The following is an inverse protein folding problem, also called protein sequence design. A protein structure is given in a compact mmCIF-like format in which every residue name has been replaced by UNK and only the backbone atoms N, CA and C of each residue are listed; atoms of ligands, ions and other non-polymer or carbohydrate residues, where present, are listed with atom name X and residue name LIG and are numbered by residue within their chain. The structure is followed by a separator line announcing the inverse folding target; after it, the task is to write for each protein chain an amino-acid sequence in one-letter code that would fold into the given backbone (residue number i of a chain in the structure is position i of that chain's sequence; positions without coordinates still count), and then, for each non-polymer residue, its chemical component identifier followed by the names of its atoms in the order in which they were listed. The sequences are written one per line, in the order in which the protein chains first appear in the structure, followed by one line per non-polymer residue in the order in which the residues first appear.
data_IF_693493078436
#
_entry.id   IF_693493078436
#
_cell.length_a   1.000
_cell.length_b   1.000
_cell.length_c   1.000
_cell.angle_alpha   90.00
_cell.angle_beta   90.00
_cell.angle_gamma   90.00
#
_symmetry.space_group_name_H-M   'P 1'
#
loop_
_entity.id
_entity.type
_entity.pdbx_description
1 polymer ?
#
# COMPACT_ATOMS: atom_id res chain seq x y z
N UNK A 1 -2.33 -0.87 26.20
CA UNK A 1 -1.51 -1.74 26.14
C UNK A 1 -2.37 -2.87 25.49
N UNK A 2 -3.27 -3.08 25.21
CA UNK A 2 -4.34 -4.34 24.78
C UNK A 2 -4.96 -4.18 23.12
N UNK A 3 -4.63 -3.00 22.93
CA UNK A 3 -5.30 -2.49 21.52
C UNK A 3 -4.95 -2.50 20.71
N UNK A 4 -3.63 -2.61 20.64
CA UNK A 4 -1.90 -2.47 19.63
C UNK A 4 -2.22 -3.53 19.07
N UNK A 5 -2.25 -5.13 20.36
CA UNK A 5 -1.50 -5.94 19.80
C UNK A 5 -2.91 -7.05 18.46
N UNK A 6 -4.11 -6.38 18.66
CA UNK A 6 -5.03 -6.95 17.55
C UNK A 6 -4.86 -6.77 16.84
N UNK A 7 -4.72 -5.88 16.37
CA UNK A 7 -4.71 -5.20 14.64
C UNK A 7 -3.43 -5.73 13.92
N UNK A 8 -2.02 -5.85 14.56
CA UNK A 8 -0.93 -6.92 14.28
C UNK A 8 -1.83 -8.35 14.02
N UNK A 9 -2.69 -9.10 14.80
CA UNK A 9 -3.29 -10.25 15.11
C UNK A 9 -3.72 -10.60 14.27
N UNK A 10 -5.23 -9.45 13.38
CA UNK A 10 -6.04 -9.40 12.26
C UNK A 10 -5.20 -9.82 11.05
N UNK A 11 -3.93 -9.03 10.80
CA UNK A 11 -3.46 -9.76 9.64
C UNK A 11 -2.66 -10.37 10.02
N UNK A 12 -1.98 -10.98 11.25
CA UNK A 12 -0.92 -12.44 11.43
C UNK A 12 -2.19 -13.54 11.13
N UNK A 13 -3.39 -13.18 11.91
CA UNK A 13 -4.11 -14.71 11.65
C UNK A 13 -4.82 -14.95 10.67
N UNK A 14 -5.06 -14.28 9.65
CA UNK A 14 -5.61 -14.48 7.90
C UNK A 14 -4.25 -15.18 7.69
N UNK A 15 -2.54 -14.71 7.71
CA UNK A 15 -1.65 -15.40 7.05
C UNK A 15 -1.40 -16.78 8.00
N UNK A 16 -1.77 -17.00 9.17
CA UNK A 16 -1.13 -18.10 10.02
C UNK A 16 -2.14 -19.13 9.71
N UNK A 17 -3.21 -18.84 8.70
CA UNK A 17 -4.41 -20.38 8.38
C UNK A 17 -3.63 -20.23 7.09
N UNK A 18 -2.91 -19.94 6.58
CA UNK A 18 -2.41 -20.56 5.16
C UNK A 18 -1.15 -21.02 5.30
N UNK A 19 -0.44 -20.83 6.06
CA UNK A 19 1.13 -21.25 6.18
C UNK A 19 1.35 -22.50 7.00
N UNK A 20 0.40 -23.37 7.60
CA UNK A 20 0.33 -24.56 7.85
C UNK A 20 0.67 -25.56 7.25
N UNK A 21 0.85 -25.64 5.61
CA UNK A 21 1.00 -26.81 5.20
C UNK A 21 2.28 -26.51 3.99
N UNK A 22 3.04 -25.99 4.24
CA UNK A 22 4.24 -26.23 3.64
C UNK A 22 5.70 -25.52 3.99
N UNK A 23 6.45 -26.22 4.72
CA UNK A 23 7.52 -25.91 5.15
C UNK A 23 8.87 -26.83 4.07
N UNK A 24 9.52 -26.18 3.14
CA UNK A 24 10.44 -26.30 2.92
C UNK A 24 11.27 -25.25 2.98
N UNK A 25 12.55 -25.79 3.36
CA UNK A 25 13.45 -25.05 3.58
C UNK A 25 14.10 -24.96 2.08
N UNK A 26 14.69 -23.78 2.23
CA UNK A 26 15.42 -23.38 1.03
C UNK A 26 16.66 -22.10 1.64
N UNK A 27 17.58 -23.04 1.82
CA UNK A 27 18.95 -22.04 1.81
C UNK A 27 18.47 -21.83 0.27
N UNK A 28 19.00 -20.17 0.23
CA UNK A 28 19.96 -19.60 -0.75
C UNK A 28 20.00 -18.20 -0.22
N UNK A 29 20.87 -17.86 0.34
CA UNK A 29 21.64 -16.33 -0.27
C UNK A 29 21.63 -15.55 -1.68
N UNK A 30 20.60 -15.70 -2.16
CA UNK A 30 20.50 -14.83 -3.40
C UNK A 30 19.20 -14.02 -3.71
N UNK A 31 19.10 -12.82 -3.61
CA UNK A 31 18.55 -11.49 -3.81
C UNK A 31 18.66 -12.07 -5.49
N UNK A 32 16.90 -12.46 -5.88
CA UNK A 32 16.60 -12.46 -7.69
C UNK A 32 15.86 -11.62 -7.63
N UNK A 33 15.84 -10.79 -8.23
CA UNK A 33 14.81 -10.15 -9.13
C UNK A 33 14.71 -10.44 -10.17
N UNK A 34 12.70 -11.06 -10.61
CA UNK A 34 11.91 -11.68 -11.26
C UNK A 34 11.82 -11.11 -12.38
N UNK A 35 11.79 -10.76 -13.85
CA UNK A 35 10.96 -9.68 -14.32
C UNK A 35 10.61 -10.93 -15.34
N UNK A 36 8.80 -10.50 -14.73
CA UNK A 36 7.75 -11.63 -14.92
C UNK A 36 7.18 -11.13 -16.70
N UNK A 37 6.28 -11.90 -17.54
CA UNK A 37 6.12 -11.33 -18.58
C UNK A 37 4.92 -10.24 -18.13
N UNK A 38 5.24 -8.76 -18.79
CA UNK A 38 4.25 -8.13 -18.95
C UNK A 38 4.34 -6.69 -17.92
N UNK A 39 5.95 -6.57 -17.75
CA UNK A 39 6.85 -5.40 -16.64
C UNK A 39 6.43 -5.34 -15.36
N UNK A 40 6.33 -6.53 -14.99
CA UNK A 40 6.28 -6.99 -13.29
C UNK A 40 7.71 -7.47 -13.08
N UNK A 41 8.14 -6.73 -11.69
CA UNK A 41 9.30 -6.68 -11.18
C UNK A 41 8.99 -7.27 -9.78
N UNK A 42 9.39 -8.59 -9.26
CA UNK A 42 9.06 -8.71 -7.97
C UNK A 42 10.48 -8.91 -7.49
N UNK A 43 10.72 -8.60 -6.22
CA UNK A 43 12.01 -8.39 -5.11
C UNK A 43 11.62 -9.16 -4.67
N UNK A 44 12.24 -10.41 -4.30
CA UNK A 44 12.39 -11.68 -3.19
C UNK A 44 13.23 -11.15 -2.43
N UNK A 45 12.87 -10.27 -1.55
CA UNK A 45 13.72 -9.57 -0.21
C UNK A 45 13.09 -10.40 1.07
N UNK A 46 13.90 -10.95 1.44
CA UNK A 46 13.61 -11.85 2.91
C UNK A 46 13.37 -10.26 3.84
N UNK A 47 11.99 -10.83 4.81
CA UNK A 47 12.03 -9.87 5.97
C UNK A 47 11.47 -8.44 5.81
N UNK A 48 11.31 -7.96 4.80
CA UNK A 48 10.42 -6.57 4.06
C UNK A 48 9.17 -6.48 4.63
N UNK A 49 9.29 -5.29 5.62
CA UNK A 49 8.09 -4.86 5.65
C UNK A 49 7.23 -3.93 5.33
N UNK A 50 8.41 -2.86 4.74
CA UNK A 50 7.32 -1.63 3.69
C UNK A 50 8.61 -1.31 2.43
N UNK A 51 8.09 -1.19 1.56
CA UNK A 51 8.90 -0.30 0.36
C UNK A 51 8.07 0.93 -0.35
N UNK A 52 8.94 1.50 -1.46
CA UNK A 52 8.49 2.45 -2.13
C UNK A 52 9.71 2.84 -3.44
N UNK A 53 9.27 2.96 -4.71
CA UNK A 53 9.56 2.98 -5.59
C UNK A 53 10.19 4.58 -6.10
N UNK A 54 11.14 4.74 -6.46
CA UNK A 54 11.59 5.92 -6.77
C UNK A 54 12.38 5.83 -8.35
N UNK A 55 11.96 6.23 -9.62
CA UNK A 55 12.46 5.59 -10.70
C UNK A 55 12.78 4.08 -10.97
N UNK A 56 13.38 3.85 -11.47
CA UNK A 56 14.05 2.20 -11.34
C UNK A 56 14.61 1.88 -9.67
N UNK A 57 15.10 2.76 -8.90
CA UNK A 57 15.53 2.44 -7.56
C UNK A 57 14.62 1.98 -6.28
N UNK A 58 14.68 1.39 -5.75
CA UNK A 58 13.29 0.33 -4.53
C UNK A 58 14.51 0.75 -3.26
N UNK A 59 13.18 1.20 -2.27
CA UNK A 59 13.66 1.42 -1.32
C UNK A 59 13.23 1.03 0.02
N UNK A 60 13.52 -0.13 0.90
CA UNK A 60 13.10 -1.21 1.57
C UNK A 60 13.14 -1.11 2.93
N UNK A 61 12.60 -0.87 3.88
CA UNK A 61 12.38 -1.46 5.32
C UNK A 61 12.60 -2.99 5.71
N UNK A 62 13.73 -3.57 6.07
CA UNK A 62 13.65 -5.10 6.75
C UNK A 62 12.96 -4.80 8.39
N UNK A 63 12.40 -6.17 8.42
CA UNK A 63 11.61 -6.17 9.73
C UNK A 63 12.85 -6.48 10.95
N UNK A 64 12.81 -5.88 11.49
CA UNK A 64 14.55 -6.13 13.27
C UNK A 64 15.79 -4.92 12.75
N UNK A 65 15.51 -3.92 11.47
CA UNK A 65 16.67 -3.16 11.12
C UNK A 65 16.47 -1.87 11.52
N UNK A 66 17.11 -0.88 11.96
CA UNK A 66 16.54 0.21 11.90
C UNK A 66 17.56 0.88 10.99
N UNK A 67 17.07 0.70 9.41
CA UNK A 67 17.75 1.39 8.36
C UNK A 67 17.03 1.04 7.13
N UNK A 68 16.85 1.94 6.50
CA UNK A 68 16.12 2.42 4.97
C UNK A 68 17.49 2.18 4.27
N UNK A 69 16.75 0.90 3.25
CA UNK A 69 18.08 0.39 1.95
C UNK A 69 17.89 0.59 1.01
N UNK A 70 18.21 1.55 -0.27
CA UNK A 70 18.11 1.54 -1.48
C UNK A 70 19.17 0.50 -2.20
N UNK A 71 17.94 0.03 -2.95
CA UNK A 71 18.43 -1.21 -4.37
C UNK A 71 18.23 -0.37 -5.76
N UNK A 72 19.94 -0.59 -6.61
CA UNK A 72 18.78 -0.17 -8.10
C UNK A 72 18.32 -1.67 -8.55
N UNK A 73 18.00 -1.06 -10.00
CA UNK A 73 17.14 -2.34 -10.89
C UNK A 73 18.09 -3.55 -11.39
N UNK A 74 19.64 -3.45 -10.58
CA UNK A 74 20.22 -4.81 -10.72
C UNK A 74 19.67 -5.38 -9.38
N UNK A 75 18.96 -4.98 -8.33
CA UNK A 75 19.40 -5.47 -6.87
C UNK A 75 20.17 -5.29 -5.86
N UNK A 76 21.20 -4.31 -6.59
CA UNK A 76 22.55 -4.26 -5.44
C UNK A 76 22.32 -3.36 -4.78
N UNK A 77 22.46 -3.25 -3.48
CA UNK A 77 22.64 -2.54 -2.39
C UNK A 77 23.04 -1.08 -2.97
N UNK A 78 22.67 0.12 -2.77
CA UNK A 78 23.65 1.72 -3.41
C UNK A 78 23.18 2.50 -2.78
N UNK A 79 22.43 2.76 -1.02
CA UNK A 79 22.57 3.11 -0.19
C UNK A 79 21.94 2.59 1.28
N UNK A 80 21.92 3.51 1.98
CA UNK A 80 21.43 3.49 3.25
C UNK A 80 21.35 4.36 4.14
N UNK A 81 20.25 4.74 4.77
CA UNK A 81 19.55 5.30 5.86
C UNK A 81 19.67 5.17 7.41
N UNK A 82 20.13 5.02 8.38
CA UNK A 82 19.94 4.88 9.49
C UNK A 82 18.70 5.45 9.87
N UNK A 83 17.74 4.64 10.41
CA UNK A 83 16.43 5.09 11.36
C UNK A 83 16.33 4.57 12.64
N UNK A 84 15.82 5.45 13.23
CA UNK A 84 15.29 5.67 15.04
C UNK A 84 14.78 4.31 15.76
N UNK A 85 13.76 3.43 14.55
CA UNK A 85 13.06 2.73 15.00
C UNK A 85 12.09 1.75 14.21
N UNK A 86 12.39 0.35 13.92
CA UNK A 86 12.08 -0.77 12.45
C UNK A 86 10.91 -0.89 12.35
N UNK A 87 9.35 -0.53 13.55
CA UNK A 87 8.18 -0.81 13.48
C UNK A 87 7.58 0.10 12.14
N UNK A 88 7.87 0.08 11.29
CA UNK A 88 7.30 1.34 9.75
C UNK A 88 6.02 0.37 8.91
N UNK A 89 4.85 0.96 8.88
CA UNK A 89 4.36 0.19 8.06
C UNK A 89 3.86 0.69 7.12
N UNK A 90 4.23 1.87 6.51
CA UNK A 90 4.25 2.20 5.07
C UNK A 90 5.02 2.98 5.19
N UNK A 91 5.53 3.20 3.49
CA UNK A 91 6.61 4.16 2.99
C UNK A 91 6.38 4.03 1.75
N UNK A 92 6.54 5.68 1.61
CA UNK A 92 6.35 6.55 -0.09
C UNK A 92 7.87 6.92 -0.33
N UNK A 93 7.49 7.30 -1.39
CA UNK A 93 9.22 8.17 -1.69
C UNK A 93 8.62 9.46 -3.02
N UNK A 94 8.54 10.94 -2.49
CA UNK A 94 8.44 11.61 -3.41
C UNK A 94 9.23 12.97 -3.43
N UNK A 95 9.74 13.60 -4.42
CA UNK A 95 10.87 14.40 -5.15
C UNK A 95 11.67 14.49 -4.03
N UNK A 96 12.49 13.68 -3.82
CA UNK A 96 14.08 13.14 -2.93
C UNK A 96 13.72 13.23 -1.62
N UNK A 97 12.57 12.77 -1.30
CA UNK A 97 11.96 12.47 -0.05
C UNK A 97 11.20 11.39 0.76
N UNK A 98 11.97 10.29 1.55
CA UNK A 98 11.35 9.29 1.98
C UNK A 98 9.80 9.45 3.31
N UNK A 99 9.03 9.03 3.28
CA UNK A 99 8.10 9.34 4.15
C UNK A 99 7.58 8.20 4.99
N UNK A 100 7.43 7.79 5.99
CA UNK A 100 7.68 6.63 6.89
C UNK A 100 6.46 6.71 7.77
N UNK A 101 5.80 6.18 8.05
CA UNK A 101 4.46 6.13 8.75
C UNK A 101 4.82 4.48 9.53
N UNK A 102 4.59 4.96 10.95
CA UNK A 102 4.85 3.77 12.00
C UNK A 102 3.32 3.68 12.89
N UNK A 103 2.65 2.48 13.18
CA UNK A 103 1.81 2.08 14.37
C UNK A 103 2.53 1.02 15.12
N UNK A 104 3.04 1.20 15.50
CA UNK A 104 4.26 0.48 16.88
C UNK A 104 3.70 0.88 18.23
N UNK A 105 4.55 1.14 19.19
CA UNK A 105 4.13 1.55 20.59
C UNK A 105 4.04 2.83 20.39
N UNK A 106 4.53 3.74 19.96
CA UNK A 106 3.78 5.12 19.78
C UNK A 106 3.71 5.49 17.99
N UNK A 107 2.58 5.78 17.66
CA UNK A 107 2.54 6.34 16.05
C UNK A 107 3.28 7.54 15.84
N UNK A 108 4.47 7.01 14.46
CA UNK A 108 5.22 7.90 14.64
C UNK A 108 5.14 8.25 12.95
N UNK A 109 5.15 9.35 12.62
CA UNK A 109 5.41 10.08 11.12
C UNK A 109 6.65 10.42 11.03
N UNK A 110 7.70 10.29 9.90
CA UNK A 110 8.81 10.96 9.29
C UNK A 110 9.20 11.43 8.07
N UNK A 111 9.02 12.39 7.81
CA UNK A 111 9.99 12.83 6.70
C UNK A 111 11.44 12.56 6.85
N UNK A 112 11.71 11.75 5.65
CA UNK A 112 13.72 11.74 5.17
C UNK A 112 13.68 12.83 4.05
N UNK A 113 14.77 13.26 4.41
CA UNK A 113 15.66 14.35 3.10
C UNK A 113 16.59 13.13 2.50
N UNK A 114 16.79 12.81 1.40
CA UNK A 114 17.61 11.70 0.91
C UNK A 114 18.94 12.18 0.48
N UNK A 115 18.95 13.72 0.63
CA UNK A 115 20.30 13.99 0.23
C UNK A 115 21.24 14.53 1.19
N UNK A 116 20.55 14.56 2.06
CA UNK A 116 21.45 15.44 3.40
C UNK A 116 21.20 13.98 4.37
N UNK A 117 20.42 13.05 4.49
CA UNK A 117 19.61 12.24 5.45
C UNK A 117 19.51 12.74 7.19
N UNK A 118 18.78 13.59 6.60
CA UNK A 118 18.13 14.84 7.91
C UNK A 118 16.77 13.99 7.81
N UNK A 119 16.62 13.85 9.04
CA UNK A 119 14.75 12.77 9.78
C UNK A 119 14.48 13.91 10.65
N UNK A 120 13.13 14.36 10.15
CA UNK A 120 12.25 15.35 10.54
C UNK A 120 11.08 14.15 11.19
N UNK A 121 10.65 14.36 12.27
CA UNK A 121 9.36 13.92 12.96
C UNK A 121 8.13 14.82 12.77
N UNK A 122 7.06 14.36 11.98
CA UNK A 122 5.77 15.30 11.99
C UNK A 122 5.00 14.65 12.63
N UNK A 123 4.52 15.49 13.62
CA UNK A 123 3.41 15.44 14.69
C UNK A 123 1.86 14.72 13.85
N UNK A 124 1.76 13.52 13.76
CA UNK A 124 0.38 13.46 13.22
C UNK A 124 -0.77 13.70 13.73
N UNK A 125 -1.54 14.87 13.12
CA UNK A 125 -3.00 14.80 13.65
C UNK A 125 -3.98 13.80 13.94
N UNK A 126 -4.77 14.20 15.03
CA UNK A 126 -5.57 12.75 15.45
C UNK A 126 -6.73 12.40 15.18
N UNK A 127 -6.86 12.93 13.44
CA UNK A 127 -8.11 12.87 12.74
C UNK A 127 -7.54 11.09 11.38
N UNK A 128 -5.94 11.17 11.37
CA UNK A 128 -5.64 10.08 10.45
C UNK A 128 -4.80 8.95 11.73
N UNK A 129 -5.77 8.05 11.54
CA UNK A 129 -5.87 6.74 12.35
C UNK A 129 -5.50 5.58 11.47
N UNK A 130 -4.83 4.29 11.93
CA UNK A 130 -5.18 3.40 11.31
C UNK A 130 -5.46 3.53 9.95
N UNK A 131 -4.00 4.07 9.29
CA UNK A 131 -3.60 4.37 7.76
C UNK A 131 -3.30 2.99 7.07
N UNK A 132 -4.01 2.28 6.18
CA UNK A 132 -3.47 1.18 5.39
C UNK A 132 -2.81 1.59 3.96
N UNK A 133 -2.74 2.88 3.50
CA UNK A 133 -2.30 3.53 2.04
C UNK A 133 -2.08 4.64 2.48
N UNK A 134 -0.67 5.01 2.08
CA UNK A 134 0.02 6.24 1.85
C UNK A 134 0.49 6.42 0.67
N UNK A 135 0.09 7.84 -0.39
CA UNK A 135 0.77 8.31 -1.17
C UNK A 135 1.36 9.73 -0.93
N UNK A 136 2.77 10.28 -0.86
CA UNK A 136 3.36 10.98 -0.98
C UNK A 136 3.03 12.00 -2.15
N UNK A 137 2.19 13.13 -2.76
CA UNK A 137 2.36 13.54 -3.77
C UNK A 137 2.65 15.09 -3.99
N UNK A 138 2.36 15.90 -4.94
CA UNK A 138 2.76 17.31 -4.78
C UNK A 138 2.93 17.98 -3.80
N UNK A 139 1.21 18.10 -3.27
CA UNK A 139 0.61 19.05 -2.44
C UNK A 139 0.26 18.56 -0.85
N UNK A 140 0.66 17.02 -0.43
CA UNK A 140 1.10 16.67 0.47
C UNK A 140 0.98 14.79 0.70
N UNK A 141 0.36 14.85 1.65
CA UNK A 141 0.79 12.92 1.93
C UNK A 141 -1.11 12.56 2.00
N UNK A 142 -1.45 11.67 0.97
CA UNK A 142 -2.56 11.12 0.85
C UNK A 142 -2.80 9.75 1.49
N UNK A 143 -3.68 9.11 2.73
CA UNK A 143 -4.02 8.15 3.21
C UNK A 143 -5.14 7.91 2.97
N UNK A 144 -5.30 6.15 3.02
CA UNK A 144 -6.62 5.75 3.26
C UNK A 144 -6.47 5.20 4.76
N UNK A 145 -7.85 5.32 5.67
CA UNK A 145 -7.89 5.35 6.71
C UNK A 145 -9.19 4.22 7.41
N UNK A 146 -8.64 3.67 8.35
CA UNK A 146 -9.87 2.51 9.14
C UNK A 146 -10.35 3.26 9.94
N UNK A 147 -11.44 3.30 10.66
CA UNK A 147 -12.51 4.60 11.09
C UNK A 147 -12.03 3.76 12.76
N UNK A 148 -11.34 4.29 13.85
CA UNK A 148 -11.51 4.05 14.79
C UNK A 148 -12.21 3.55 16.05
N UNK A 149 -13.42 3.72 15.19
CA UNK A 149 -15.00 3.21 15.76
C UNK A 149 -15.11 1.58 15.72
N UNK A 150 -14.41 1.10 14.51
CA UNK A 150 -14.29 -0.61 14.44
C UNK A 150 -14.06 -1.24 15.59
N UNK A 151 -14.67 -1.76 16.10
CA UNK A 151 -14.98 -2.45 17.53
C UNK A 151 -14.05 -3.97 16.98
N UNK A 152 -12.85 -3.82 17.10
CA UNK A 152 -11.78 -5.06 16.69
C UNK A 152 -11.77 -6.44 18.02
N UNK A 153 -12.40 -5.89 19.04
CA UNK A 153 -12.52 -6.91 20.28
C UNK A 153 -14.07 -7.81 19.47
N UNK A 154 -14.71 -7.28 18.85
CA UNK A 154 -16.27 -7.63 18.62
C UNK A 154 -16.35 -7.41 16.79
N UNK A 155 -15.67 -8.35 15.89
CA UNK A 155 -15.33 -8.76 15.34
C UNK A 155 -16.94 -9.45 14.35
N UNK A 156 -17.68 -10.27 15.63
CA UNK A 156 -19.14 -10.79 15.41
C UNK A 156 -19.82 -9.93 14.65
N UNK A 157 -19.65 -8.74 14.77
CA UNK A 157 -20.70 -7.66 13.93
C UNK A 157 -20.48 -6.59 13.20
N UNK A 158 -18.72 -7.27 12.34
CA UNK A 158 -18.74 -6.79 10.88
C UNK A 158 -19.19 -7.70 9.93
N UNK A 159 -19.61 -6.29 8.71
CA UNK A 159 -20.13 -7.43 7.92
C UNK A 159 -19.32 -8.05 6.53
N UNK A 160 -19.05 -9.11 6.86
CA UNK A 160 -18.48 -9.65 5.39
C UNK A 160 -18.89 -10.53 4.55
N UNK A 161 -18.55 -9.27 2.86
CA UNK A 161 -19.21 -9.70 1.96
C UNK A 161 -18.82 -11.49 1.14
N UNK A 162 -19.57 -11.84 0.92
CA UNK A 162 -19.35 -13.07 -0.10
C UNK A 162 -17.91 -13.51 -0.76
N UNK A 163 -17.38 -12.03 -1.21
CA UNK A 163 -16.10 -11.92 -1.89
C UNK A 163 -15.11 -11.96 -0.85
N UNK A 164 -15.71 -11.47 0.51
CA UNK A 164 -14.52 -10.95 1.61
C UNK A 164 -13.92 -9.91 1.82
N UNK A 165 -14.66 -9.08 1.40
CA UNK A 165 -14.92 -7.60 1.87
C UNK A 165 -15.46 -7.23 3.16
N UNK A 166 -14.53 -6.01 4.31
CA UNK A 166 -15.25 -6.41 5.02
C UNK A 166 -15.13 -5.01 5.37
N UNK A 167 -16.15 -4.32 5.35
CA UNK A 167 -16.76 -2.73 5.71
C UNK A 167 -16.19 -2.07 6.94
N UNK A 168 -15.03 -1.81 6.85
CA UNK A 168 -14.46 -1.01 8.30
C UNK A 168 -14.92 0.91 8.32
N UNK A 169 -15.88 0.99 7.46
CA UNK A 169 -16.03 2.85 7.38
C UNK A 169 -14.59 3.73 6.78
N UNK A 170 -14.13 2.93 5.84
CA UNK A 170 -12.58 3.29 5.43
C UNK A 170 -12.84 4.99 5.14
N UNK A 171 -11.95 5.75 5.02
CA UNK A 171 -11.68 7.00 4.54
C UNK A 171 -10.80 7.46 4.45
N UNK A 172 -10.61 8.40 2.69
CA UNK A 172 -9.33 9.24 2.82
C UNK A 172 -9.40 10.96 3.08
N UNK A 173 -8.00 10.37 3.12
CA UNK A 173 -7.72 12.11 3.91
C UNK A 173 -5.91 12.39 3.59
N UNK A 174 -5.79 13.94 3.66
CA UNK A 174 -4.83 14.61 3.13
C UNK A 174 -4.48 15.31 4.07
N UNK A 175 -3.11 14.83 4.39
CA UNK A 175 -2.17 15.65 5.53
C UNK A 175 -1.36 16.86 4.66
N UNK A 176 -1.41 17.89 4.69
CA UNK A 176 -1.25 19.21 4.17
C UNK A 176 0.35 19.74 4.15
N UNK A 177 1.35 19.79 3.02
CA UNK A 177 2.48 19.77 3.77
C UNK A 177 3.18 21.21 3.98
N UNK A 178 1.81 21.78 3.71
CA UNK A 178 2.69 24.11 4.23
C UNK A 178 1.80 23.61 5.04
N UNK A 179 1.03 23.12 5.66
CA UNK A 179 0.20 23.54 7.01
C UNK A 179 -0.19 22.42 7.98
N UNK A 180 0.80 21.53 7.47
CA UNK A 180 0.21 20.16 8.85
C UNK A 180 -1.21 19.56 8.99
N UNK A 181 -2.01 20.39 7.83
CA UNK A 181 -4.06 20.35 8.64
C UNK A 181 -4.10 18.87 7.43
N UNK A 182 -5.04 19.13 7.94
CA UNK A 182 -6.13 17.91 7.11
C UNK A 182 -7.33 17.98 6.81
N UNK A 183 -7.32 17.38 5.47
CA UNK A 183 -8.83 17.31 4.55
C UNK A 183 -9.26 15.91 4.19
N UNK A 184 -10.20 15.84 4.38
CA UNK A 184 -10.78 14.14 4.35
C UNK A 184 -11.57 14.87 2.35
N UNK A 185 -11.38 13.24 1.72
CA UNK A 185 -11.63 13.28 0.70
C UNK A 185 -13.25 12.95 0.55
N UNK A 186 -14.30 13.01 0.11
CA UNK A 186 -15.46 12.84 -0.15
C UNK A 186 -15.94 11.54 -1.15
N UNK A 187 -15.17 10.25 -0.84
CA UNK A 187 -15.60 9.32 -1.21
C UNK A 187 -15.86 8.16 -0.12
N UNK A 188 -16.88 7.13 -0.37
CA UNK A 188 -17.05 6.03 0.80
C UNK A 188 -16.55 4.61 -0.25
N UNK A 189 -16.12 3.53 1.05
CA UNK A 189 -16.27 2.39 0.57
C UNK A 189 -14.58 2.07 -0.49
N UNK A 190 -14.03 3.17 0.08
CA UNK A 190 -12.56 2.70 -0.51
C UNK A 190 -11.79 1.21 0.02
N UNK A 191 -11.73 0.80 -1.06
CA UNK A 191 -10.73 -0.54 -0.61
C UNK A 191 -9.38 -0.55 -1.54
N UNK A 192 -8.61 0.00 -2.15
CA UNK A 192 -7.90 0.43 -2.36
C UNK A 192 -7.25 1.73 -3.06
N UNK A 193 -6.07 2.20 -2.65
CA UNK A 193 -5.62 3.37 -3.61
C UNK A 193 -4.19 2.92 -4.53
N UNK A 194 -4.54 3.82 -5.75
CA UNK A 194 -3.00 3.84 -6.50
C UNK A 194 -2.49 5.19 -6.76
N UNK A 195 -1.52 5.34 -7.11
CA UNK A 195 -0.81 6.59 -7.08
C UNK A 195 -0.90 6.70 -8.96
N UNK A 196 -1.17 7.23 -9.54
CA UNK A 196 -1.48 7.66 -10.95
C UNK A 196 0.20 8.71 -11.70
N UNK A 197 -0.04 9.58 -10.50
CA UNK A 197 1.74 10.50 -10.81
C UNK A 197 1.24 11.25 -9.79
N UNK A 198 1.67 12.37 -10.20
CA UNK A 198 2.27 13.58 -9.08
C UNK A 198 0.56 14.90 -8.42
N UNK A 199 0.22 14.33 -9.09
CA UNK A 199 -1.07 15.04 -9.05
C UNK A 199 -2.35 14.03 -9.21
N UNK A 200 -2.58 12.91 -9.61
CA UNK A 200 -3.77 11.89 -9.28
C UNK A 200 -3.59 10.73 -8.78
N UNK A 201 -4.59 10.90 -7.82
CA UNK A 201 -4.93 9.40 -7.45
C UNK A 201 -6.27 8.15 -7.83
N UNK A 202 -5.80 7.16 -8.03
CA UNK A 202 -7.32 6.43 -8.38
C UNK A 202 -7.49 5.23 -7.26
N UNK A 203 -8.18 5.73 -6.67
CA UNK A 203 -9.30 4.87 -5.45
C UNK A 203 -9.67 3.82 -6.52
N UNK A 204 -9.91 2.77 -5.99
CA UNK A 204 -10.63 1.52 -5.88
C UNK A 204 -11.95 1.56 -4.78
N UNK A 205 -12.99 1.56 -5.39
CA UNK A 205 -14.07 1.50 -4.39
C UNK A 205 -15.26 0.62 -4.38
N UNK A 206 -16.53 0.98 -3.70
CA UNK A 206 -17.35 -0.18 -3.45
C UNK A 206 -18.43 0.71 -3.31
N UNK A 207 -20.02 0.83 -3.81
CA UNK A 207 -20.51 1.25 -3.75
C UNK A 207 -22.29 0.47 -3.81
N UNK A 208 -23.22 0.45 -3.55
CA UNK A 208 -24.54 -0.54 -4.36
C UNK A 208 -24.37 -0.98 -5.53
N UNK A 209 -23.82 -0.35 -6.59
CA UNK A 209 -23.83 -0.53 -8.28
C UNK A 209 -22.52 -2.12 -8.38
N UNK A 210 -21.43 -1.93 -7.13
CA UNK A 210 -20.22 -2.62 -7.15
C UNK A 210 -19.14 -2.12 -7.16
N UNK A 211 -18.05 -2.53 -6.86
CA UNK A 211 -17.02 -2.11 -7.37
C UNK A 211 -16.87 -1.18 -8.45
N UNK A 212 -15.75 -0.13 -8.16
CA UNK A 212 -15.81 0.99 -9.55
C UNK A 212 -14.00 1.58 -9.23
N UNK A 213 -13.37 2.06 -10.24
CA UNK A 213 -12.44 3.09 -10.07
C UNK A 213 -12.63 4.32 -10.29
N UNK A 214 -11.95 5.09 -9.42
CA UNK A 214 -12.69 6.80 -9.41
C UNK A 214 -10.99 7.49 -9.66
N UNK A 215 -10.65 8.37 -10.39
CA UNK A 215 -9.89 9.22 -10.74
C UNK A 215 -9.87 10.47 -9.24
N UNK A 216 -9.06 10.75 -8.51
CA UNK A 216 -8.80 12.45 -7.84
C UNK A 216 -8.06 13.17 -8.61
N UNK A 217 -8.63 14.36 -9.11
CA UNK A 217 -7.00 15.53 -8.53
C UNK A 217 -6.56 15.83 -7.86
N UNK A 218 -5.72 16.13 -7.73
CA UNK A 218 -5.22 16.60 -6.41
C UNK A 218 -4.99 18.06 -6.34
N UNK A 219 -4.85 18.65 -7.16
CA UNK A 219 -4.78 20.04 -7.81
C UNK A 219 -5.97 20.76 -7.51
N UNK A 220 -7.10 20.12 -8.31
CA UNK A 220 -8.36 20.73 -8.23
C UNK A 220 -9.55 20.09 -7.03
N UNK A 221 -8.78 19.28 -6.59
CA UNK A 221 -9.93 18.60 -5.35
C UNK A 221 -11.33 18.13 -5.81
N UNK A 222 -11.05 17.66 -7.62
CA UNK A 222 -12.21 17.19 -7.56
C UNK A 222 -12.04 15.40 -7.92
N UNK A 223 -13.60 14.97 -8.04
CA UNK A 223 -13.49 13.19 -8.50
C UNK A 223 -13.85 13.17 -9.89
N UNK A 224 -13.72 12.08 -10.69
CA UNK A 224 -13.82 11.73 -11.93
C UNK A 224 -14.87 11.35 -11.83
N UNK A 225 -15.61 10.63 -13.10
CA UNK A 225 -16.52 9.65 -13.60
C UNK A 225 -15.94 8.38 -13.19
N UNK A 226 -16.91 7.21 -12.05
CA UNK A 226 -17.34 5.99 -11.84
C UNK A 226 -16.84 5.55 -12.89
N UNK A 227 -16.12 4.16 -12.97
CA UNK A 227 -15.87 3.46 -13.61
C UNK A 227 -16.02 1.79 -13.46
N UNK A 228 -16.87 1.19 -13.75
CA UNK A 228 -17.45 -0.11 -12.19
C UNK A 228 -16.75 -1.55 -13.19
N UNK A 229 -16.36 -2.00 -12.12
CA UNK A 229 -15.53 -3.64 -12.64
C UNK A 229 -15.64 -4.54 -11.58
N UNK A 230 -17.07 -5.51 -11.57
CA UNK A 230 -17.33 -6.11 -11.06
C UNK A 230 -16.52 -7.07 -11.08
N UNK A 231 -15.45 -7.04 -12.43
CA UNK A 231 -14.62 -8.46 -12.77
C UNK A 231 -12.90 -8.74 -11.56
N UNK A 232 -13.42 -7.78 -11.30
CA UNK A 232 -12.08 -7.50 -10.27
C UNK A 232 -12.59 -8.15 -8.85
N UNK A 233 -13.81 -8.18 -8.58
CA UNK A 233 -14.08 -7.95 -6.73
C UNK A 233 -13.69 -7.18 -5.96
N UNK A 234 -13.36 -8.07 -4.64
CA UNK A 234 -12.70 -7.56 -3.55
C UNK A 234 -10.95 -7.16 -3.79
N UNK A 235 -10.35 -6.26 -4.06
CA UNK A 235 -9.06 -6.34 -3.72
C UNK A 235 -8.30 -5.09 -3.27
N UNK A 236 -8.05 -5.89 -2.27
CA UNK A 236 -6.82 -4.81 -1.37
C UNK A 236 -5.78 -3.89 -1.86
N UNK A 237 -4.98 -4.46 -2.58
CA UNK A 237 -3.96 -3.62 -3.42
C UNK A 237 -3.96 -3.81 -4.96
N UNK A 238 -4.14 -2.52 -5.32
CA UNK A 238 -4.22 -2.06 -6.47
C UNK A 238 -3.06 -1.07 -6.80
N UNK A 239 -2.24 -1.58 -8.08
CA UNK A 239 -1.81 -0.37 -9.04
C UNK A 239 -2.29 -0.37 -10.32
N UNK A 240 -2.00 0.89 -11.17
CA UNK A 240 -2.61 1.37 -12.32
C UNK A 240 -1.80 1.93 -13.38
N UNK A 241 -1.34 1.35 -14.24
CA UNK A 241 -0.79 1.52 -15.69
C UNK A 241 -2.24 2.40 -16.20
N UNK A 242 -2.30 3.77 -16.45
CA UNK A 242 -3.50 4.72 -16.69
C UNK A 242 -3.05 4.84 -18.19
N UNK A 243 -2.03 4.71 -18.68
CA UNK A 243 -1.71 5.25 -20.50
C UNK A 243 -2.45 3.88 -21.29
N UNK A 244 -1.96 2.67 -20.79
CA UNK A 244 -2.60 1.01 -21.05
C UNK A 244 -3.90 1.11 -20.45
N UNK A 245 -4.36 1.63 -20.11
CA UNK A 245 -5.95 1.49 -19.07
C UNK A 245 -6.03 -0.29 -18.39
N UNK A 246 -5.03 -0.37 -17.61
CA UNK A 246 -4.64 -1.83 -17.03
C UNK A 246 -4.43 -1.39 -15.86
N UNK A 247 -5.03 -2.68 -14.75
CA UNK A 247 -4.56 -2.58 -13.89
C UNK A 247 -4.28 -3.65 -12.77
N UNK A 248 -3.15 -3.63 -11.86
CA UNK A 248 -3.18 -4.99 -11.01
C UNK A 248 -3.59 -5.08 -9.75
N UNK A 249 -4.01 -6.13 -9.27
CA UNK A 249 -4.59 -5.70 -8.28
C UNK A 249 -4.34 -7.53 -7.53
N UNK A 250 -4.18 -7.17 -5.96
CA UNK A 250 -4.15 -8.36 -5.05
C UNK A 250 -4.97 -8.36 -4.10
N UNK A 251 -5.21 -9.80 -3.44
CA UNK A 251 -5.48 -9.81 -1.65
C UNK A 251 -5.03 -11.08 -1.17
N UNK A 252 -4.78 -10.85 -0.06
CA UNK A 252 -5.02 -11.76 0.92
C UNK A 252 -5.30 -13.04 0.91
N UNK A 253 -6.38 -13.29 0.74
CA UNK A 253 -7.30 -14.22 0.51
C UNK A 253 -6.71 -15.23 -0.67
N UNK A 254 -6.98 -14.52 -1.66
CA UNK A 254 -6.11 -15.58 -2.97
C UNK A 254 -4.53 -15.51 -3.20
N UNK A 255 -4.13 -14.74 -2.33
CA UNK A 255 -2.60 -14.93 -2.76
C UNK A 255 -2.26 -14.57 -3.98
N UNK A 256 -2.76 -13.86 -4.77
CA UNK A 256 -2.92 -13.81 -6.32
C UNK A 256 -2.62 -12.30 -7.18
N UNK A 257 -1.52 -12.40 -7.86
CA UNK A 257 -1.89 -11.11 -8.64
C UNK A 257 -2.67 -11.41 -9.92
N UNK A 258 -3.39 -10.46 -10.20
CA UNK A 258 -4.64 -10.85 -11.29
C UNK A 258 -4.36 -9.13 -11.81
N UNK A 259 -4.08 -9.56 -13.37
CA UNK A 259 -4.17 -8.17 -14.07
C UNK A 259 -5.36 -7.87 -14.99
N UNK A 260 -5.91 -6.74 -15.07
CA UNK A 260 -7.27 -6.55 -15.69
C UNK A 260 -7.28 -5.24 -16.42
N UNK A 261 -8.63 -4.96 -16.80
CA UNK A 261 -8.53 -3.77 -17.63
C UNK A 261 -9.49 -2.48 -16.62
N UNK A 262 -9.32 -1.11 -16.70
CA UNK A 262 -9.98 -0.33 -15.85
C UNK A 262 -11.38 -0.49 -16.15
N UNK A 263 -11.54 -0.85 -17.56
CA UNK A 263 -12.61 -0.88 -17.91
C UNK A 263 -13.91 -1.82 -18.20
N UNK A 264 -13.29 -2.83 -17.28
CA UNK A 264 -13.97 -4.33 -17.38
C UNK A 264 -13.96 -5.08 -18.61
N UNK A 265 -12.61 -5.05 -19.44
CA UNK A 265 -12.51 -6.37 -20.36
C UNK A 265 -11.66 -7.42 -19.81
N UNK A 266 -12.02 -8.37 -19.07
CA UNK A 266 -11.60 -9.49 -18.26
C UNK A 266 -10.55 -9.10 -17.30
N UNK A 267 -9.97 -9.94 -16.54
CA UNK A 267 -9.24 -10.03 -15.76
C UNK A 267 -8.48 -11.69 -15.91
N UNK A 268 -6.96 -11.34 -15.92
CA UNK A 268 -6.11 -12.69 -15.84
C UNK A 268 -5.33 -12.78 -14.27
N UNK A 269 -4.64 -14.19 -14.22
CA UNK A 269 -4.15 -14.71 -13.09
C UNK A 269 -2.56 -14.23 -14.19
N UNK A 270 -1.71 -13.51 -12.91
CA UNK A 270 -0.59 -13.11 -13.42
C UNK A 270 0.46 -13.73 -12.49
N UNK A 271 0.19 -14.02 -11.04
CA UNK A 271 0.99 -14.60 -10.40
C UNK A 271 0.41 -15.20 -9.36
N UNK A 272 1.07 -16.42 -8.95
CA UNK A 272 0.70 -17.27 -7.46
C UNK A 272 1.66 -17.07 -6.56
N UNK A 273 0.80 -17.21 -5.12
CA UNK A 273 2.06 -16.95 -4.43
C UNK A 273 2.03 -15.85 -3.29
N UNK A 274 1.59 -14.27 -3.77
CA UNK A 274 2.08 -13.04 -3.65
C UNK A 274 1.62 -13.06 -1.91
N UNK A 275 2.15 -12.68 -0.89
CA UNK A 275 2.30 -12.50 0.42
C UNK A 275 1.79 -10.86 0.46
N UNK A 276 0.29 -10.22 0.50
CA UNK A 276 -0.37 -9.09 0.66
C UNK A 276 -0.09 -8.87 2.06
N UNK A 277 0.98 -7.35 2.95
CA UNK A 277 0.95 -7.52 3.89
C UNK A 277 0.12 -5.97 4.16
N UNK A 278 0.04 -5.00 3.06
CA UNK A 278 -0.16 -3.65 3.22
C UNK A 278 -0.99 -3.15 2.04
N UNK A 279 -1.29 -2.47 2.05
CA UNK A 279 -2.21 -1.69 0.75
C UNK A 279 -0.97 -1.13 -0.08
N UNK A 280 0.25 -0.61 0.00
CA UNK A 280 1.15 0.00 -0.15
C UNK A 280 1.89 -1.46 -1.24
N UNK A 281 1.91 -2.68 -0.93
CA UNK A 281 2.71 -3.90 -1.38
C UNK A 281 2.97 -4.23 -2.87
N UNK A 282 2.08 -3.21 -3.60
CA UNK A 282 2.04 -3.25 -5.30
C UNK A 282 2.00 -1.60 -5.80
N UNK A 283 2.91 -1.26 -6.28
CA UNK A 283 3.47 -0.44 -6.88
C UNK A 283 3.50 -0.07 -8.31
N UNK A 284 2.59 0.66 -9.15
CA UNK A 284 3.31 1.04 -10.65
C UNK A 284 3.82 2.10 -11.31
N UNK A 285 5.12 1.62 -11.43
CA UNK A 285 5.59 2.89 -12.00
C UNK A 285 6.70 3.10 -12.95
N UNK A 286 6.50 4.17 -13.67
CA UNK A 286 7.71 4.29 -14.92
C UNK A 286 7.68 2.85 -16.04
N UNK A 287 6.25 2.31 -15.99
CA UNK A 287 6.15 1.42 -17.20
C UNK A 287 6.07 -0.18 -16.57
N UNK A 288 6.90 -0.45 -15.20
CA UNK A 288 6.73 -1.54 -14.72
C UNK A 288 5.85 -1.47 -13.40
N UNK A 289 5.42 -2.66 -12.80
CA UNK A 289 4.49 -3.20 -11.98
C UNK A 289 5.41 -4.09 -10.79
N UNK A 290 5.90 -3.10 -9.77
CA UNK A 290 6.75 -3.59 -8.34
C UNK A 290 5.62 -4.38 -7.49
N UNK A 291 6.20 -5.59 -7.11
CA UNK A 291 5.73 -6.47 -6.07
C UNK A 291 6.27 -6.73 -4.74
N UNK A 292 6.25 -6.72 -3.25
CA UNK A 292 6.69 -6.97 -2.50
C UNK A 292 6.45 -8.81 -2.41
#
# INVERSE_FOLDING_TARGET
MKRKTVAILVCTCLVLSACADNKKEVESDQTESYQMSNNLIYYNLEDIIAFAVDGTDVWTIKENENKIIKYNDSVEKVDEIDTETAEYNLMDVYNGKIYLYSMGDKITFKEIDISNKTINEIKMPDDISNPFYMSAMDDGVYFVCWNDNVDMENMDNISVADDGYMDFDEYAIKLDYSTYGTSKIDIDGIVGQAEINSEKIMYYAHDDKGYYFVEYDTKSGTMGEKQYNDSLGYQFCVAVDIDNGQVYAANSKDMRLIGGSINNSGKRDLADNIAILNGNDLIYRDGECYIL
#
